data_IF_955459277733
#
_entry.id   IF_955459277733
#
_cell.length_a   1.000
_cell.length_b   1.000
_cell.length_c   1.000
_cell.angle_alpha   90.00
_cell.angle_beta   90.00
_cell.angle_gamma   90.00
#
_symmetry.space_group_name_H-M   'P 1'
#
loop_
_entity.id
_entity.type
_entity.pdbx_description
1 polymer ?
#
# COMPACT_ATOMS: atom_id res chain seq x y z
N UNK A 1 5.38 1.01 31.40
CA UNK A 1 6.36 0.16 31.40
C UNK A 1 6.98 -0.54 30.37
N UNK A 2 5.41 -0.63 29.52
CA UNK A 2 5.50 -1.59 28.25
C UNK A 2 5.67 -0.71 26.54
N UNK A 3 5.83 0.06 26.69
CA UNK A 3 6.01 1.57 25.79
C UNK A 3 7.64 1.46 25.88
N UNK A 4 8.44 0.96 26.41
CA UNK A 4 10.19 1.37 26.38
C UNK A 4 10.75 -0.12 25.80
N UNK A 5 9.84 -0.97 25.73
CA UNK A 5 10.40 -2.37 25.39
C UNK A 5 10.19 -2.32 23.60
N UNK A 6 9.25 -1.65 22.86
CA UNK A 6 9.01 -1.07 21.96
C UNK A 6 10.16 -0.31 21.14
N UNK A 7 10.42 0.39 22.17
CA UNK A 7 11.54 1.66 21.70
C UNK A 7 13.02 1.33 22.13
N UNK A 8 13.06 0.16 22.98
CA UNK A 8 14.50 -0.65 23.07
C UNK A 8 14.66 -1.72 21.79
N UNK A 9 13.90 -2.17 20.99
CA UNK A 9 13.83 -2.76 20.35
C UNK A 9 14.25 -2.72 19.44
N UNK A 10 14.15 -0.97 18.62
CA UNK A 10 14.42 -0.81 17.17
C UNK A 10 13.71 0.77 17.29
N UNK A 11 14.19 1.63 17.18
CA UNK A 11 14.04 3.26 16.67
C UNK A 11 13.05 3.56 15.88
N UNK A 12 11.58 2.82 16.43
CA UNK A 12 10.31 3.05 15.68
C UNK A 12 10.05 4.84 16.16
N UNK A 13 9.19 5.53 15.45
CA UNK A 13 8.41 6.25 15.92
C UNK A 13 6.83 6.68 15.44
N UNK A 14 6.21 6.48 15.75
CA UNK A 14 4.39 6.49 15.63
C UNK A 14 3.89 8.07 16.03
N UNK A 15 3.95 8.66 14.72
CA UNK A 15 3.19 10.22 14.62
C UNK A 15 1.55 10.07 14.58
N UNK A 16 1.16 11.34 15.37
CA UNK A 16 -0.11 11.75 14.61
C UNK A 16 -0.20 13.24 14.31
N UNK A 17 -0.98 13.55 13.56
CA UNK A 17 -0.96 15.27 13.46
C UNK A 17 -1.94 15.50 14.40
N UNK A 18 -1.82 16.34 14.90
CA UNK A 18 -2.52 16.65 16.20
C UNK A 18 -3.52 18.08 16.08
N UNK A 19 -3.68 18.24 14.44
CA UNK A 19 -4.19 19.75 14.24
C UNK A 19 -4.01 20.81 15.02
N UNK A 20 -2.61 20.86 15.93
CA UNK A 20 -2.62 22.11 15.96
C UNK A 20 -1.06 22.73 14.84
N UNK A 21 -1.93 23.68 14.80
CA UNK A 21 -0.57 24.71 13.53
C UNK A 21 0.25 25.80 14.92
N UNK A 22 1.72 24.80 15.43
CA UNK A 22 2.76 25.42 15.93
C UNK A 22 3.42 26.05 15.39
N UNK A 23 4.12 27.35 16.03
CA UNK A 23 4.80 27.91 15.02
C UNK A 23 4.42 29.15 13.67
N UNK A 24 3.28 28.72 13.44
CA UNK A 24 3.10 29.39 12.23
C UNK A 24 2.92 30.94 12.03
N UNK A 25 4.00 31.52 11.18
CA UNK A 25 3.52 32.98 10.79
C UNK A 25 1.94 33.18 10.70
N UNK A 26 1.92 34.31 12.11
CA UNK A 26 0.74 34.86 11.89
C UNK A 26 0.45 36.26 11.33
N UNK A 27 -0.02 37.08 10.53
CA UNK A 27 -0.16 38.14 9.80
C UNK A 27 -0.49 39.27 11.11
N UNK A 28 -0.11 40.06 11.42
CA UNK A 28 -0.25 41.32 12.14
C UNK A 28 -0.56 40.66 13.63
N UNK A 29 0.55 39.75 13.93
CA UNK A 29 0.97 38.98 15.19
C UNK A 29 1.92 39.74 15.99
N UNK A 30 2.35 40.30 16.80
CA UNK A 30 3.32 41.13 17.29
C UNK A 30 4.36 40.10 17.49
N UNK A 31 4.12 39.01 17.88
CA UNK A 31 5.28 37.83 17.99
C UNK A 31 5.33 37.30 17.27
N UNK A 32 4.19 36.44 16.64
CA UNK A 32 3.97 35.37 15.32
C UNK A 32 4.52 36.25 14.26
N UNK A 33 4.02 37.59 14.01
CA UNK A 33 4.45 38.18 12.96
C UNK A 33 5.95 38.75 12.11
N UNK A 34 6.80 38.70 13.19
CA UNK A 34 8.35 39.13 12.31
C UNK A 34 8.63 37.99 11.31
N UNK A 35 9.45 38.75 10.90
CA UNK A 35 9.76 38.47 9.44
C UNK A 35 11.10 37.24 9.93
N UNK A 36 11.46 37.63 11.02
CA UNK A 36 12.88 37.21 11.50
C UNK A 36 12.64 36.15 12.63
N UNK A 37 11.80 36.26 12.77
CA UNK A 37 11.47 34.91 13.97
C UNK A 37 12.03 33.82 13.78
N UNK A 38 12.69 32.78 14.39
CA UNK A 38 13.01 31.59 13.74
C UNK A 38 12.08 30.34 14.52
N UNK A 39 11.25 31.16 15.44
CA UNK A 39 10.19 29.92 15.92
C UNK A 39 8.84 29.98 15.47
N UNK A 40 8.29 31.14 14.53
CA UNK A 40 7.51 31.67 13.41
C UNK A 40 7.33 31.50 12.24
N UNK A 41 7.56 29.91 11.68
CA UNK A 41 8.13 30.71 10.06
C UNK A 41 6.56 30.55 8.94
N UNK A 42 7.04 30.78 7.74
CA UNK A 42 5.49 31.29 6.70
C UNK A 42 4.90 29.76 6.02
N UNK A 43 5.67 28.26 6.27
CA UNK A 43 5.06 27.09 6.30
C UNK A 43 4.41 26.57 7.13
N UNK A 44 4.05 27.42 8.17
CA UNK A 44 3.79 26.40 9.30
C UNK A 44 3.75 24.82 9.41
N UNK A 45 4.91 24.35 9.59
CA UNK A 45 4.73 22.72 9.72
C UNK A 45 3.55 22.32 10.74
N UNK A 46 2.75 21.37 10.09
CA UNK A 46 1.81 20.21 10.99
C UNK A 46 2.46 19.37 12.06
N UNK A 47 1.86 19.90 13.11
CA UNK A 47 2.34 19.49 14.49
C UNK A 47 2.50 17.98 14.68
N UNK A 48 3.61 17.17 14.35
CA UNK A 48 3.01 15.74 14.62
C UNK A 48 3.46 15.59 15.81
N UNK A 49 2.92 14.79 16.88
CA UNK A 49 3.17 14.30 18.62
C UNK A 49 3.36 13.13 17.99
N UNK A 50 4.67 12.40 18.55
CA UNK A 50 5.21 11.01 18.63
C UNK A 50 3.66 10.28 20.04
N UNK A 51 3.70 9.43 19.64
CA UNK A 51 2.67 8.90 20.42
C UNK A 51 2.98 7.42 20.81
N UNK A 52 3.99 7.16 20.39
CA UNK A 52 4.95 5.46 20.81
C UNK A 52 4.48 4.77 22.16
N UNK A 53 4.92 5.89 23.01
CA UNK A 53 4.98 5.18 24.25
C UNK A 53 3.95 4.14 24.79
N UNK A 54 2.88 4.91 24.65
CA UNK A 54 1.73 3.84 25.32
C UNK A 54 1.15 2.26 24.00
N UNK A 55 2.08 2.50 22.99
CA UNK A 55 1.58 1.33 22.14
C UNK A 55 2.25 0.34 22.50
N UNK A 56 0.93 -0.81 22.08
CA UNK A 56 1.38 -2.31 22.35
C UNK A 56 1.50 -3.17 21.31
N UNK A 57 0.94 -3.22 20.45
CA UNK A 57 1.14 -3.61 19.13
C UNK A 57 0.50 -2.46 17.97
N UNK A 58 1.16 -3.36 16.83
CA UNK A 58 1.17 -2.13 15.63
C UNK A 58 0.91 -3.25 14.29
N UNK A 59 -0.34 -3.69 13.41
CA UNK A 59 -0.42 -4.19 12.27
C UNK A 59 -0.34 -3.05 11.28
N UNK A 60 0.59 -3.63 10.02
CA UNK A 60 0.48 -2.26 8.71
C UNK A 60 -0.04 -3.70 8.01
N UNK A 61 -0.66 -3.82 6.56
CA UNK A 61 -0.86 -4.46 5.65
C UNK A 61 -0.89 -3.24 4.71
N UNK A 62 -0.31 -3.67 3.15
CA UNK A 62 -0.29 -2.76 2.36
C UNK A 62 -0.10 -3.79 1.06
N UNK A 63 -0.94 -3.21 -0.12
CA UNK A 63 -0.90 -4.15 -1.38
C UNK A 63 -1.54 -5.03 -1.27
N UNK A 64 -1.53 -5.99 -2.27
CA UNK A 64 -2.36 -7.10 -2.40
C UNK A 64 -1.85 -8.83 -1.73
N UNK A 65 -2.74 -9.57 -1.73
CA UNK A 65 -2.39 -10.92 -1.41
C UNK A 65 -1.64 -11.70 -2.41
N UNK A 66 -2.61 -11.97 -3.66
CA UNK A 66 -3.16 -12.81 -4.98
C UNK A 66 -2.84 -11.43 -5.64
N UNK A 67 -2.27 -12.11 -6.75
CA UNK A 67 -1.68 -11.61 -8.06
C UNK A 67 -2.87 -11.45 -8.93
N UNK A 68 -4.44 -11.34 -8.87
CA UNK A 68 -5.25 -11.20 -9.85
C UNK A 68 -6.10 -10.42 -8.63
N UNK A 69 -5.68 -10.16 -7.34
CA UNK A 69 -6.65 -9.37 -6.55
C UNK A 69 -5.92 -7.66 -7.02
N UNK A 70 -7.55 -6.93 -7.11
CA UNK A 70 -7.43 -5.75 -7.13
C UNK A 70 -6.50 -4.82 -5.88
N UNK A 71 -6.11 -4.00 -6.03
CA UNK A 71 -5.26 -3.28 -4.75
C UNK A 71 -5.83 -2.45 -4.05
N UNK A 72 -5.80 -2.70 -3.29
CA UNK A 72 -7.11 -2.06 -2.43
C UNK A 72 -6.57 -0.79 -0.96
N UNK A 73 -6.79 0.02 -0.39
CA UNK A 73 -6.24 0.79 0.68
C UNK A 73 -5.53 -0.10 1.65
N UNK A 74 -4.10 0.46 2.21
CA UNK A 74 -3.58 0.10 2.99
C UNK A 74 -4.44 0.52 4.37
N UNK A 75 -3.73 -0.73 5.32
CA UNK A 75 -4.38 -0.34 6.31
C UNK A 75 -3.33 -0.15 7.73
N UNK A 76 -3.34 0.55 8.37
CA UNK A 76 -2.81 0.12 10.04
C UNK A 76 -2.73 0.08 11.09
N UNK A 77 -3.40 -0.42 12.02
CA UNK A 77 -4.49 -0.40 13.65
C UNK A 77 -3.15 -0.17 14.57
N UNK A 78 -3.50 0.09 15.82
CA UNK A 78 -2.50 -0.06 16.87
C UNK A 78 -3.40 0.31 18.13
N UNK A 79 -2.89 -0.68 19.42
CA UNK A 79 -3.42 -0.62 20.29
C UNK A 79 -2.37 -0.05 20.85
N UNK A 80 -2.81 0.76 21.69
CA UNK A 80 -2.40 1.78 23.65
C UNK A 80 -3.15 1.65 24.74
N UNK A 81 -2.03 1.60 25.21
CA UNK A 81 -2.16 2.10 27.05
C UNK A 81 -2.60 3.40 27.51
N UNK A 82 -3.93 3.76 27.37
CA UNK A 82 -3.95 5.07 27.72
C UNK A 82 -4.14 5.15 29.26
N UNK A 83 -3.26 4.87 29.98
CA UNK A 83 -2.79 5.08 31.50
C UNK A 83 -2.91 6.34 32.51
N UNK A 84 -3.07 7.40 31.14
CA UNK A 84 -3.28 9.07 31.63
C UNK A 84 -4.75 9.63 31.06
N UNK A 85 -5.12 8.81 29.95
CA UNK A 85 -6.13 9.75 29.61
C UNK A 85 -6.27 10.46 28.46
N UNK A 86 -5.05 10.74 28.14
CA UNK A 86 -4.58 11.41 26.98
C UNK A 86 -5.39 11.62 25.94
N UNK A 87 -5.89 10.66 24.93
CA UNK A 87 -6.71 10.16 24.25
C UNK A 87 -7.82 10.01 24.78
N UNK A 88 -8.38 10.51 25.48
CA UNK A 88 -10.04 10.36 25.66
C UNK A 88 -10.38 12.01 25.50
N UNK A 89 -11.06 11.17 24.48
CA UNK A 89 -12.66 12.92 23.61
C UNK A 89 -12.73 13.91 24.12
N UNK A 90 -13.12 13.36 25.58
CA UNK A 90 -13.50 14.23 26.93
C UNK A 90 -13.09 14.52 27.75
N UNK A 91 -11.95 14.44 27.90
CA UNK A 91 -10.99 15.19 28.91
C UNK A 91 -10.07 16.61 28.26
N UNK A 92 -10.99 17.84 28.49
CA UNK A 92 -10.81 19.30 28.31
C UNK A 92 -8.95 19.38 28.58
N UNK A 93 -8.55 18.44 29.38
CA UNK A 93 -7.41 18.61 30.29
C UNK A 93 -6.21 18.47 29.25
N UNK A 94 -6.43 16.82 28.60
CA UNK A 94 -5.57 16.38 27.85
C UNK A 94 -4.52 17.12 26.77
N UNK A 95 -3.03 17.10 26.70
CA UNK A 95 -2.70 17.96 25.49
C UNK A 95 -3.07 17.91 24.04
N UNK A 96 -4.06 16.95 23.90
CA UNK A 96 -3.94 16.91 22.71
C UNK A 96 -6.02 17.85 22.27
N UNK A 97 -6.20 18.40 23.32
CA UNK A 97 -7.62 19.40 23.59
C UNK A 97 -7.47 20.43 23.17
N UNK A 98 -8.37 20.93 22.28
CA UNK A 98 -8.03 22.43 21.56
C UNK A 98 -9.12 22.82 22.17
N UNK A 99 -8.59 23.80 22.91
CA UNK A 99 -9.33 24.80 23.99
C UNK A 99 -9.83 25.64 23.38
N UNK A 100 -9.36 26.53 22.48
CA UNK A 100 -9.77 27.78 21.25
C UNK A 100 -11.07 27.55 20.88
N UNK A 101 -10.75 26.01 20.17
CA UNK A 101 -12.41 25.42 18.95
C UNK A 101 -12.97 24.26 20.31
N UNK A 102 -12.45 24.50 21.94
CA UNK A 102 -13.72 23.26 22.27
C UNK A 102 -13.75 21.78 21.82
N UNK A 103 -12.89 21.33 21.28
CA UNK A 103 -12.85 19.89 20.24
C UNK A 103 -11.62 19.24 20.67
N UNK A 104 -11.53 18.10 20.38
CA UNK A 104 -10.51 17.31 20.49
C UNK A 104 -9.93 17.46 19.35
N UNK A 105 -7.95 17.51 19.65
CA UNK A 105 -7.29 17.39 18.20
C UNK A 105 -6.98 16.50 17.79
N UNK A 106 -7.01 15.48 18.54
CA UNK A 106 -7.24 13.73 18.01
C UNK A 106 -8.31 13.38 17.23
N UNK A 107 -8.67 14.05 15.83
CA UNK A 107 -9.94 13.63 15.64
C UNK A 107 -9.70 12.47 14.72
N UNK A 108 -10.81 11.81 13.97
CA UNK A 108 -10.68 11.04 12.89
C UNK A 108 -10.21 12.07 11.52
N UNK A 109 -9.67 11.47 10.51
CA UNK A 109 -8.73 12.45 9.47
C UNK A 109 -7.23 13.14 9.62
N UNK A 110 -7.11 12.84 10.66
CA UNK A 110 -5.67 13.37 10.91
C UNK A 110 -5.09 12.59 10.02
N UNK A 111 -3.44 13.27 9.99
CA UNK A 111 -2.67 12.03 9.47
C UNK A 111 -1.66 11.59 10.19
N UNK A 112 -1.48 10.52 9.93
CA UNK A 112 -0.22 9.15 10.89
C UNK A 112 1.04 8.93 10.18
N UNK A 113 1.68 9.14 10.61
CA UNK A 113 3.14 8.39 9.99
C UNK A 113 3.65 7.22 10.79
N UNK A 114 3.92 6.12 10.44
CA UNK A 114 5.07 5.18 11.38
C UNK A 114 5.88 5.08 10.63
N UNK A 115 6.89 5.08 11.09
CA UNK A 115 8.97 5.15 10.74
C UNK A 115 9.38 4.13 12.06
N UNK A 116 10.53 3.91 10.87
CA UNK A 116 11.61 3.17 11.41
C UNK A 116 12.92 3.91 11.40
N UNK A 117 13.80 4.14 12.54
CA UNK A 117 14.82 4.54 12.28
C UNK A 117 16.29 3.85 11.73
N UNK A 118 17.08 3.61 10.68
CA UNK A 118 17.74 2.91 10.19
C UNK A 118 19.00 2.74 11.02
N UNK A 119 20.18 1.79 11.12
CA UNK A 119 21.33 1.87 11.76
C UNK A 119 22.21 2.93 11.38
N UNK A 120 22.00 3.80 10.07
CA UNK A 120 22.49 5.09 10.32
C UNK A 120 21.55 6.31 10.56
N UNK A 121 20.87 6.09 11.23
CA UNK A 121 19.57 7.16 12.12
C UNK A 121 19.21 8.08 10.82
N UNK A 122 18.61 7.27 9.77
CA UNK A 122 17.71 8.06 9.04
C UNK A 122 16.95 7.31 8.69
N UNK A 123 15.54 8.24 8.80
CA UNK A 123 13.76 7.72 9.27
C UNK A 123 13.81 7.26 8.25
N UNK A 124 12.86 6.01 7.96
CA UNK A 124 11.99 5.06 6.66
C UNK A 124 11.03 5.12 7.13
N UNK A 125 9.57 5.40 6.48
CA UNK A 125 8.67 5.33 6.88
C UNK A 125 7.98 3.87 6.17
N UNK A 126 7.25 3.12 7.27
CA UNK A 126 6.53 2.28 6.63
C UNK A 126 5.02 2.07 6.66
N UNK A 127 4.36 3.13 6.73
CA UNK A 127 3.06 3.65 6.60
C UNK A 127 2.68 4.95 6.85
N UNK A 128 2.13 5.69 5.72
CA UNK A 128 1.22 7.18 5.63
C UNK A 128 0.34 6.95 5.70
N UNK A 129 -0.87 7.65 6.37
CA UNK A 129 -2.18 7.60 6.24
C UNK A 129 -3.20 8.41 6.69
N UNK A 130 -4.32 8.30 7.13
CA UNK A 130 -4.70 9.06 7.22
C UNK A 130 -5.89 8.05 8.71
N UNK A 131 -6.47 8.61 10.23
CA UNK A 131 -6.77 7.83 11.03
C UNK A 131 -7.99 8.27 10.66
N UNK A 132 -8.71 6.76 10.73
CA UNK A 132 -10.23 6.18 10.05
C UNK A 132 -11.21 6.08 11.56
N UNK A 133 -10.42 5.56 12.80
CA UNK A 133 -11.31 5.42 13.55
C UNK A 133 -10.71 5.21 14.84
N UNK A 134 -11.23 5.62 16.03
CA UNK A 134 -10.83 5.05 17.38
C UNK A 134 -11.75 4.76 18.21
N UNK A 135 -11.57 3.14 18.68
CA UNK A 135 -12.17 2.34 19.65
C UNK A 135 -11.54 2.87 21.19
N UNK A 136 -12.11 2.99 21.71
CA UNK A 136 -12.10 3.06 23.21
C UNK A 136 -12.63 2.33 23.89
N UNK A 137 -11.71 1.54 24.98
CA UNK A 137 -12.29 0.47 25.81
C UNK A 137 -11.58 1.18 27.35
N UNK A 138 -12.88 1.52 27.59
CA UNK A 138 -12.94 2.33 29.36
C UNK A 138 -13.46 0.85 30.04
N UNK A 139 -12.16 0.44 31.26
CA UNK A 139 -12.31 -0.30 31.88
C UNK A 139 -12.72 -0.20 33.33
N UNK A 140 -13.22 -0.64 33.99
CA UNK A 140 -13.31 -0.09 35.84
C UNK A 140 -12.83 -0.96 36.75
N UNK A 141 -11.72 -0.21 36.93
CA UNK A 141 -10.89 -1.19 37.53
C UNK A 141 -9.28 -1.76 36.97
N UNK A 142 -9.65 -1.29 36.08
CA UNK A 142 -8.49 -1.89 35.02
C UNK A 142 -7.64 -1.05 33.92
N UNK A 143 -6.97 -1.16 32.89
CA UNK A 143 -6.44 -0.25 32.06
C UNK A 143 -7.13 0.32 31.21
N UNK A 144 -7.18 1.58 31.15
CA UNK A 144 -8.03 1.99 29.50
C UNK A 144 -7.31 1.73 28.38
N UNK A 145 -7.61 1.35 27.60
CA UNK A 145 -7.35 1.09 25.93
C UNK A 145 -7.80 2.16 24.58
N UNK A 146 -7.05 2.34 23.99
CA UNK A 146 -7.87 2.53 22.70
C UNK A 146 -7.09 1.98 21.45
N UNK A 147 -7.64 1.62 20.13
CA UNK A 147 -7.15 1.05 18.99
C UNK A 147 -7.61 2.03 17.95
N UNK A 148 -6.88 2.41 17.61
CA UNK A 148 -6.94 3.19 16.48
C UNK A 148 -6.63 2.58 15.34
N UNK A 149 -7.85 3.09 14.27
CA UNK A 149 -7.85 2.18 12.72
C UNK A 149 -7.11 3.35 12.17
N UNK A 150 -6.32 3.27 11.09
CA UNK A 150 -6.15 3.69 10.10
C UNK A 150 -5.84 3.23 8.59
N UNK A 151 -6.36 4.28 7.28
CA UNK A 151 -5.66 3.89 5.94
C UNK A 151 -5.16 4.51 5.74
N UNK A 152 -4.51 4.29 4.13
CA UNK A 152 -4.05 4.96 3.22
C UNK A 152 -4.52 5.57 2.33
N UNK A 153 -4.33 6.66 1.63
CA UNK A 153 -5.04 7.75 0.79
C UNK A 153 -6.20 7.13 -0.54
N UNK A 154 -5.72 5.80 -0.45
CA UNK A 154 -6.59 5.10 -1.44
C UNK A 154 -8.03 4.99 -0.34
N UNK A 155 -8.32 5.15 0.68
CA UNK A 155 -9.15 5.21 1.60
C UNK A 155 -9.99 6.54 1.10
N UNK A 156 -9.24 7.71 1.03
CA UNK A 156 -9.69 8.96 0.55
C UNK A 156 -10.39 8.54 -1.11
N UNK A 157 -9.75 8.40 -1.96
CA UNK A 157 -10.41 7.63 -3.34
C UNK A 157 -11.71 7.21 -3.19
N UNK A 158 -11.65 6.41 -2.46
CA UNK A 158 -12.78 5.63 -2.31
C UNK A 158 -14.04 5.88 -1.95
N UNK A 159 -14.20 6.95 -1.44
CA UNK A 159 -14.93 7.89 -0.60
C UNK A 159 -15.42 9.21 -1.54
N UNK A 160 -14.73 9.01 -2.78
CA UNK A 160 -14.67 10.57 -3.85
C UNK A 160 -15.14 9.91 -4.97
N UNK A 161 -16.31 10.42 -5.03
CA UNK A 161 -16.96 10.48 -6.83
C UNK A 161 -16.69 11.14 -7.61
N UNK A 162 -16.78 10.90 -8.68
CA UNK A 162 -16.61 12.01 -9.82
C UNK A 162 -17.79 12.50 -10.34
N UNK A 163 -17.52 13.71 -10.92
CA UNK A 163 -18.73 14.27 -12.03
C UNK A 163 -18.72 13.86 -13.17
N UNK A 164 -19.64 14.20 -14.06
CA UNK A 164 -20.01 13.72 -15.34
C UNK A 164 -18.46 14.04 -16.08
N UNK A 165 -17.08 12.73 -16.03
CA UNK A 165 -15.80 13.37 -17.44
C UNK A 165 -16.01 13.00 -18.87
N UNK A 166 -15.87 13.46 -19.34
CA UNK A 166 -15.60 13.46 -20.96
C UNK A 166 -13.80 13.05 -21.19
N UNK A 167 -13.68 12.01 -21.54
CA UNK A 167 -12.18 11.62 -21.88
C UNK A 167 -11.96 11.59 -23.08
N UNK A 168 -11.16 11.35 -23.53
CA UNK A 168 -10.16 11.72 -25.11
C UNK A 168 -9.81 9.80 -25.26
N UNK A 169 -8.99 9.65 -26.57
CA UNK A 169 -8.22 8.59 -26.62
C UNK A 169 -7.06 8.86 -26.21
N UNK A 170 -6.23 8.27 -25.34
CA UNK A 170 -5.00 8.89 -24.63
C UNK A 170 -4.56 7.69 -23.74
N UNK A 171 -3.05 8.37 -23.68
CA UNK A 171 -2.28 6.61 -22.96
C UNK A 171 -3.24 6.60 -21.55
N UNK A 172 -3.16 5.52 -20.82
CA UNK A 172 -3.68 4.98 -19.60
C UNK A 172 -2.76 6.16 -18.13
N UNK A 173 -1.51 6.73 -18.00
CA UNK A 173 -1.02 7.04 -17.37
C UNK A 173 -1.24 8.94 -17.45
N UNK A 174 -1.86 8.92 -18.37
CA UNK A 174 -2.20 10.38 -18.92
C UNK A 174 -3.78 10.51 -18.29
N UNK A 175 -4.60 9.51 -18.57
CA UNK A 175 -5.78 9.16 -18.03
C UNK A 175 -6.26 9.27 -16.50
N UNK A 176 -4.80 8.08 -15.67
CA UNK A 176 -4.47 8.47 -14.37
C UNK A 176 -4.36 10.04 -13.59
N UNK A 177 -3.46 10.18 -14.45
CA UNK A 177 -3.52 12.02 -14.10
C UNK A 177 -4.27 12.67 -14.01
N UNK A 178 -5.20 12.66 -15.34
CA UNK A 178 -6.71 13.62 -15.67
C UNK A 178 -7.56 13.42 -14.76
N UNK A 179 -7.55 12.40 -14.44
CA UNK A 179 -8.74 11.68 -13.04
C UNK A 179 -8.29 12.69 -12.09
N UNK A 180 -7.08 12.42 -11.08
CA UNK A 180 -6.08 13.15 -9.96
C UNK A 180 -6.40 14.56 -10.50
N UNK A 181 -6.11 15.16 -11.06
CA UNK A 181 -6.41 16.38 -11.47
C UNK A 181 -8.10 17.20 -11.39
N UNK A 182 -8.53 16.29 -11.50
CA UNK A 182 -9.69 16.87 -11.41
C UNK A 182 -10.56 17.81 -9.91
N UNK A 183 -11.06 18.46 -10.37
CA UNK A 183 -11.10 19.56 -8.70
C UNK A 183 -11.98 18.65 -7.84
N UNK A 184 -13.09 17.70 -7.76
CA UNK A 184 -13.64 16.99 -7.05
C UNK A 184 -12.56 15.97 -6.36
N UNK A 185 -11.44 15.71 -7.16
CA UNK A 185 -10.18 14.77 -6.31
C UNK A 185 -9.78 15.41 -5.78
N UNK A 186 -8.42 16.58 -6.34
CA UNK A 186 -7.49 17.78 -6.49
C UNK A 186 -6.49 17.03 -5.46
N UNK A 187 -6.28 15.88 -6.36
CA UNK A 187 -5.10 14.77 -5.23
C UNK A 187 -3.50 15.65 -5.39
N UNK A 188 -2.65 15.46 -4.20
CA UNK A 188 -1.53 16.69 -4.39
C UNK A 188 -0.55 15.59 -5.68
N UNK A 189 0.21 16.43 -6.63
CA UNK A 189 1.04 16.35 -7.97
C UNK A 189 2.25 16.06 -7.20
N UNK A 190 2.66 16.27 -5.47
CA UNK A 190 3.77 16.13 -5.21
C UNK A 190 4.08 14.69 -4.82
N UNK A 191 2.71 13.90 -4.47
CA UNK A 191 2.65 12.36 -3.67
C UNK A 191 2.17 11.58 -4.80
N UNK A 192 2.61 11.96 -5.85
CA UNK A 192 2.00 10.84 -7.13
C UNK A 192 3.93 10.54 -7.79
N UNK A 193 3.56 9.19 -7.87
CA UNK A 193 4.92 8.68 -8.98
C UNK A 193 3.93 7.98 -10.17
N UNK A 194 3.96 8.65 -11.50
CA UNK A 194 2.82 7.86 -12.24
C UNK A 194 4.22 7.97 -13.43
N UNK A 195 4.61 6.41 -14.01
CA UNK A 195 4.83 5.84 -14.93
C UNK A 195 4.28 5.74 -15.67
N UNK A 196 5.16 6.23 -17.60
CA UNK A 196 4.40 6.35 -18.80
C UNK A 196 3.86 4.83 -18.93
N UNK A 197 1.90 5.01 -18.87
CA UNK A 197 1.36 3.95 -19.14
C UNK A 197 1.67 3.42 -21.22
N UNK A 198 1.33 2.24 -21.55
CA UNK A 198 2.04 1.34 -22.43
C UNK A 198 0.31 1.03 -23.50
N UNK A 199 -0.71 1.01 -22.81
CA UNK A 199 -2.34 1.04 -23.38
C UNK A 199 -2.64 2.69 -23.74
N UNK A 200 -3.12 1.92 -24.57
CA UNK A 200 -4.27 3.61 -24.97
C UNK A 200 -5.71 3.27 -24.94
N UNK A 201 -6.20 4.44 -24.22
CA UNK A 201 -7.74 4.01 -23.82
C UNK A 201 -8.82 4.78 -24.85
N UNK A 202 -9.78 4.22 -24.34
CA UNK A 202 -10.65 4.48 -25.72
C UNK A 202 -11.28 6.34 -25.21
N UNK A 203 -11.90 6.67 -26.19
CA UNK A 203 -11.84 8.02 -26.12
C UNK A 203 -13.49 8.86 -26.80
N UNK A 204 -14.01 7.61 -26.98
CA UNK A 204 -15.88 8.14 -27.54
C UNK A 204 -16.91 8.25 -26.62
N UNK A 205 -18.27 8.63 -26.57
CA UNK A 205 -19.07 8.66 -26.01
C UNK A 205 -19.52 7.44 -25.16
N UNK A 206 -18.81 6.39 -25.78
CA UNK A 206 -19.20 5.03 -24.73
C UNK A 206 -18.53 4.93 -23.81
N UNK A 207 -17.40 5.53 -23.70
CA UNK A 207 -15.91 5.81 -22.34
C UNK A 207 -16.34 7.40 -21.84
N UNK A 208 -17.38 7.43 -22.10
CA UNK A 208 -17.73 9.04 -20.76
C UNK A 208 -18.04 8.38 -19.50
N UNK A 209 -17.44 8.77 -18.25
CA UNK A 209 -17.26 8.37 -17.18
C UNK A 209 -18.44 8.73 -16.73
N UNK A 210 -19.77 8.52 -16.18
CA UNK A 210 -20.85 8.74 -15.45
C UNK A 210 -20.40 9.47 -13.72
N UNK A 211 -21.43 10.73 -13.97
CA UNK A 211 -21.40 11.40 -12.74
C UNK A 211 -21.49 9.99 -11.79
N UNK A 212 -21.42 10.61 -10.52
CA UNK A 212 -21.22 9.01 -9.19
C UNK A 212 -21.16 7.80 -9.50
N UNK A 213 -19.63 8.09 -10.49
CA UNK A 213 -18.30 6.97 -10.63
C UNK A 213 -17.33 7.24 -9.34
N UNK A 214 -17.31 6.31 -8.74
CA UNK A 214 -16.47 5.81 -7.50
C UNK A 214 -14.98 6.05 -8.14
N UNK A 215 -14.12 7.13 -7.67
CA UNK A 215 -12.63 7.58 -8.50
C UNK A 215 -11.46 6.30 -8.14
N UNK A 216 -11.50 5.19 -7.05
CA UNK A 216 -10.87 4.29 -7.19
C UNK A 216 -11.09 3.12 -7.91
N UNK A 217 -12.57 2.56 -7.93
CA UNK A 217 -13.28 2.39 -8.60
C UNK A 217 -12.33 2.29 -10.43
N UNK A 218 -12.54 3.40 -10.99
CA UNK A 218 -12.71 4.10 -12.42
C UNK A 218 -10.87 3.47 -12.40
N UNK A 219 -10.32 4.17 -11.16
CA UNK A 219 -8.44 3.96 -11.37
C UNK A 219 -8.43 2.41 -11.70
N UNK A 220 -8.84 1.76 -11.03
CA UNK A 220 -8.68 0.18 -10.73
C UNK A 220 -9.26 -0.38 -12.20
N UNK A 221 -9.82 0.14 -12.69
CA UNK A 221 -10.78 -0.11 -14.33
C UNK A 221 -9.47 0.60 -15.24
N UNK A 222 -8.87 1.20 -15.02
CA UNK A 222 -7.48 1.80 -15.59
C UNK A 222 -6.48 1.24 -15.50
N UNK A 223 -6.24 0.64 -14.19
CA UNK A 223 -5.07 -0.03 -14.03
C UNK A 223 -5.24 -1.58 -14.83
N UNK A 224 -6.55 -2.29 -14.52
CA UNK A 224 -6.78 -3.15 -15.31
C UNK A 224 -6.38 -3.62 -16.83
N UNK A 225 -7.20 -2.47 -17.40
CA UNK A 225 -6.54 -2.07 -19.29
C UNK A 225 -5.11 -2.41 -19.15
N UNK A 226 -3.89 -1.39 -18.20
CA UNK A 226 -2.44 -1.57 -18.85
C UNK A 226 -2.50 -3.02 -18.30
N UNK A 227 -2.98 -3.71 -17.06
CA UNK A 227 -2.11 -4.56 -16.43
C UNK A 227 -0.74 -3.88 -15.82
N UNK A 228 -1.13 -3.08 -15.26
CA UNK A 228 0.08 -2.22 -14.40
C UNK A 228 -0.48 -2.98 -13.27
N UNK A 229 0.47 -1.95 -12.11
CA UNK A 229 0.36 -1.81 -10.34
C UNK A 229 -0.23 -0.54 -10.39
N UNK A 230 -1.11 -0.04 -9.20
CA UNK A 230 -1.46 0.77 -8.68
C UNK A 230 -2.01 0.67 -7.71
N UNK A 231 -1.25 1.59 -6.44
CA UNK A 231 -0.64 1.03 -5.05
C UNK A 231 -0.45 2.49 -4.50
N UNK A 232 -0.63 2.66 -3.42
CA UNK A 232 0.00 3.56 -2.40
C UNK A 232 1.74 2.67 -1.52
N UNK A 233 2.86 3.85 -1.98
CA UNK A 233 3.85 3.37 -1.29
C UNK A 233 3.84 3.45 -0.13
N UNK A 234 4.87 2.95 0.87
CA UNK A 234 4.94 3.23 2.07
C UNK A 234 5.44 4.55 2.76
N UNK A 235 6.16 5.67 2.10
CA UNK A 235 6.40 6.94 1.82
C UNK A 235 4.60 7.89 2.08
N UNK A 236 3.57 7.21 1.50
CA UNK A 236 2.54 7.79 0.95
C UNK A 236 2.17 8.30 -0.01
N UNK A 237 3.05 7.76 -1.09
CA UNK A 237 2.54 8.57 -2.77
C UNK A 237 2.16 7.32 -3.77
N UNK A 238 1.16 7.88 -4.28
CA UNK A 238 -0.03 7.18 -5.11
C UNK A 238 1.15 7.01 -6.50
N UNK A 239 1.60 5.34 -6.55
CA UNK A 239 2.34 4.96 -7.62
C UNK A 239 1.56 4.47 -8.50
N UNK A 240 1.50 4.20 -9.76
CA UNK A 240 0.94 3.57 -10.94
C UNK A 240 2.37 3.25 -11.98
N UNK A 241 2.67 2.02 -12.09
CA UNK A 241 3.23 1.28 -12.43
C UNK A 241 2.78 0.66 -13.70
N UNK A 242 3.12 0.91 -15.09
CA UNK A 242 2.47 0.21 -16.50
C UNK A 242 3.04 -0.97 -16.01
N UNK A 243 2.49 -1.66 -17.48
CA UNK A 243 3.02 -3.22 -17.75
C UNK A 243 4.11 -2.80 -18.01
N UNK A 244 5.17 -2.28 -18.12
CA UNK A 244 6.46 -2.91 -18.57
C UNK A 244 6.82 -2.51 -17.37
N UNK A 245 6.84 -1.64 -16.22
CA UNK A 245 7.29 -1.67 -14.81
C UNK A 245 6.85 -2.91 -13.95
N UNK A 246 6.02 -3.53 -14.47
CA UNK A 246 5.64 -5.00 -13.46
C UNK A 246 6.61 -5.85 -13.69
N UNK A 247 7.93 -5.67 -15.05
CA UNK A 247 9.05 -6.48 -15.53
C UNK A 247 9.62 -6.64 -14.02
N UNK A 248 10.13 -8.04 -13.71
CA UNK A 248 10.79 -8.07 -12.97
C UNK A 248 12.16 -7.32 -12.61
N UNK A 249 12.87 -6.44 -11.60
CA UNK A 249 14.30 -5.60 -11.79
C UNK A 249 14.90 -6.39 -11.52
N UNK A 250 15.93 -6.07 -10.99
CA UNK A 250 16.90 -6.74 -10.25
C UNK A 250 16.79 -6.63 -8.63
N UNK A 251 16.89 -7.89 -7.91
CA UNK A 251 16.31 -8.23 -6.91
C UNK A 251 17.04 -6.70 -5.74
N UNK A 252 16.17 -6.80 -4.88
CA UNK A 252 16.67 -6.10 -3.44
C UNK A 252 17.27 -6.42 -2.49
N UNK A 253 16.72 -7.62 -2.53
CA UNK A 253 16.92 -8.68 -1.60
C UNK A 253 17.06 -10.07 -1.90
N UNK A 254 17.83 -10.61 -1.16
CA UNK A 254 17.85 -11.94 -1.62
C UNK A 254 17.64 -12.74 -0.38
N UNK A 255 16.68 -13.64 -0.12
CA UNK A 255 16.46 -14.45 0.99
C UNK A 255 16.43 -16.45 0.75
N UNK A 256 17.01 -16.86 1.80
CA UNK A 256 17.81 -18.12 1.55
C UNK A 256 18.14 -18.61 3.06
N UNK A 257 17.86 -20.33 3.07
CA UNK A 257 18.09 -21.06 3.87
C UNK A 257 19.19 -21.56 4.17
N UNK A 258 19.82 -21.01 3.36
CA UNK A 258 21.93 -21.64 3.55
C UNK A 258 22.75 -20.60 4.34
N UNK A 259 22.01 -19.50 5.56
CA UNK A 259 22.87 -18.94 6.73
C UNK A 259 23.65 -18.08 5.95
N UNK A 260 24.17 -17.83 4.68
CA UNK A 260 25.11 -16.43 4.25
C UNK A 260 23.87 -15.10 4.09
N UNK A 261 22.52 -15.80 3.36
CA UNK A 261 21.76 -14.24 2.57
C UNK A 261 20.53 -14.13 4.00
N UNK A 262 19.94 -13.44 3.78
CA UNK A 262 18.77 -12.76 5.00
C UNK A 262 18.12 -14.00 4.68
N UNK A 263 18.32 -14.71 6.45
CA UNK A 263 17.23 -15.71 6.71
C UNK A 263 15.78 -15.46 6.93
N UNK A 264 15.17 -16.26 6.64
CA UNK A 264 13.41 -16.24 6.82
C UNK A 264 12.91 -17.19 7.90
N UNK A 265 11.34 -17.04 8.07
CA UNK A 265 11.08 -18.03 9.06
C UNK A 265 10.01 -18.87 8.59
N UNK A 266 9.46 -18.72 7.11
CA UNK A 266 8.97 -19.60 6.44
C UNK A 266 8.59 -18.96 5.08
N UNK A 267 8.08 -19.92 4.19
CA UNK A 267 7.78 -19.37 2.41
C UNK A 267 6.39 -20.32 2.58
N UNK A 268 5.77 -19.67 1.42
CA UNK A 268 4.54 -20.83 0.93
C UNK A 268 4.62 -20.48 -0.56
N UNK A 269 4.58 -21.77 -0.69
CA UNK A 269 4.29 -22.20 -1.83
C UNK A 269 3.37 -23.05 -2.66
N UNK A 270 2.67 -22.51 -3.91
CA UNK A 270 1.13 -23.04 -4.02
C UNK A 270 1.93 -23.88 -5.18
N UNK A 271 0.93 -24.53 -5.53
CA UNK A 271 0.82 -25.59 -7.15
C UNK A 271 -0.63 -25.50 -7.29
N UNK A 272 -1.12 -24.75 -8.04
CA UNK A 272 -2.74 -25.28 -8.29
C UNK A 272 -3.56 -25.08 -9.29
N UNK A 273 -4.35 -25.23 -9.87
CA UNK A 273 -4.66 -25.52 -10.86
C UNK A 273 -5.74 -23.75 -10.88
N UNK A 274 -5.98 -22.69 -9.76
CA UNK A 274 -6.56 -21.55 -10.41
C UNK A 274 -4.92 -20.80 -10.80
N UNK A 275 -3.92 -21.18 -10.68
CA UNK A 275 -3.05 -20.36 -11.63
C UNK A 275 -3.57 -20.83 -13.01
N UNK A 276 -4.02 -21.54 -14.19
CA UNK A 276 -4.26 -21.88 -14.68
C UNK A 276 -4.44 -20.89 -15.63
N UNK A 277 -4.66 -20.12 -16.56
CA UNK A 277 -5.58 -19.44 -17.41
C UNK A 277 -5.25 -20.07 -18.91
N UNK A 278 -6.29 -20.71 -19.65
CA UNK A 278 -5.72 -21.15 -20.87
C UNK A 278 -6.73 -20.96 -21.80
N UNK A 279 -7.65 -19.77 -21.30
CA UNK A 279 -8.83 -19.11 -22.70
C UNK A 279 -8.81 -17.86 -21.71
N UNK A 280 -8.68 -16.83 -22.36
CA UNK A 280 -8.92 -14.99 -22.32
C UNK A 280 -10.01 -14.71 -22.50
N UNK A 281 -10.81 -13.83 -22.37
CA UNK A 281 -12.03 -13.38 -23.08
C UNK A 281 -11.70 -11.61 -22.65
N UNK A 282 -11.47 -10.78 -23.74
CA UNK A 282 -11.20 -9.60 -23.53
C UNK A 282 -12.90 -8.51 -24.36
N UNK A 283 -13.73 -7.81 -23.31
CA UNK A 283 -14.80 -7.25 -24.71
C UNK A 283 -14.24 -5.79 -24.07
N UNK A 284 -14.34 -4.89 -24.97
CA UNK A 284 -14.29 -3.57 -24.58
C UNK A 284 -16.05 -2.91 -24.44
N UNK A 285 -15.40 -2.20 -23.31
CA UNK A 285 -16.72 -1.28 -23.16
C UNK A 285 -17.34 -0.38 -24.35
N UNK A 286 -19.31 -0.92 -24.33
CA UNK A 286 -19.82 -0.38 -25.14
C UNK A 286 -19.51 -1.27 -26.84
N UNK A 287 -19.01 -2.21 -26.81
CA UNK A 287 -18.78 -3.27 -27.89
C UNK A 287 -19.17 -4.48 -27.50
N UNK A 288 -19.80 -5.30 -28.87
CA UNK A 288 -20.40 -6.17 -28.61
C UNK A 288 -19.80 -7.28 -29.27
N UNK A 289 -18.40 -7.30 -29.58
CA UNK A 289 -17.55 -7.87 -30.12
C UNK A 289 -16.24 -8.15 -29.15
N UNK A 290 -16.09 -9.54 -28.50
CA UNK A 290 -15.54 -10.13 -27.31
C UNK A 290 -14.31 -10.32 -28.24
N UNK A 291 -13.04 -10.36 -27.65
CA UNK A 291 -12.18 -10.75 -28.37
C UNK A 291 -11.21 -11.78 -27.50
N UNK A 292 -10.95 -13.15 -28.05
CA UNK A 292 -10.63 -14.44 -27.48
C UNK A 292 -9.45 -15.19 -27.83
N UNK A 293 -8.42 -15.30 -26.77
CA UNK A 293 -7.22 -15.92 -26.82
C UNK A 293 -7.60 -17.37 -26.18
N UNK A 294 -6.83 -18.27 -26.81
CA UNK A 294 -6.90 -20.20 -26.64
C UNK A 294 -5.63 -20.81 -26.73
N UNK A 295 -5.38 -21.34 -25.53
CA UNK A 295 -4.45 -22.49 -25.39
C UNK A 295 -5.17 -23.66 -25.63
N UNK A 296 -4.86 -24.51 -26.57
CA UNK A 296 -5.58 -25.53 -27.37
C UNK A 296 -4.57 -26.86 -26.47
N UNK A 297 -3.64 -26.61 -25.92
CA UNK A 297 -2.45 -27.78 -25.73
C UNK A 297 -2.99 -27.59 -23.94
N UNK A 298 -2.92 -26.87 -24.08
CA UNK A 298 -3.38 -26.47 -22.17
C UNK A 298 -4.37 -27.03 -21.98
N UNK A 299 -5.58 -26.35 -23.03
CA UNK A 299 -6.83 -27.01 -22.48
C UNK A 299 -7.21 -28.39 -22.64
N UNK A 300 -6.68 -29.05 -23.18
CA UNK A 300 -6.34 -30.55 -23.28
C UNK A 300 -6.52 -31.40 -22.09
N UNK A 301 -4.88 -30.60 -21.41
CA UNK A 301 -4.42 -31.21 -20.40
C UNK A 301 -5.44 -31.01 -19.10
N UNK A 302 -5.61 -29.45 -18.86
CA UNK A 302 -6.25 -28.95 -17.98
C UNK A 302 -7.86 -28.44 -17.68
N UNK A 303 -8.30 -28.69 -18.56
CA UNK A 303 -9.79 -28.22 -19.37
C UNK A 303 -9.62 -26.60 -19.51
N UNK A 304 -11.20 -26.13 -19.84
CA UNK A 304 -10.91 -25.21 -20.41
C UNK A 304 -10.69 -23.98 -18.56
N UNK A 305 -10.40 -23.36 -18.36
CA UNK A 305 -9.97 -22.16 -17.33
C UNK A 305 -10.05 -20.94 -18.49
N UNK A 306 -11.37 -20.46 -18.22
CA UNK A 306 -11.59 -19.09 -18.16
C UNK A 306 -10.88 -17.86 -17.43
N UNK A 307 -10.17 -16.91 -17.82
CA UNK A 307 -10.24 -15.44 -17.45
C UNK A 307 -11.11 -14.58 -18.32
N UNK A 308 -12.02 -13.85 -18.00
CA UNK A 308 -13.02 -12.29 -18.31
C UNK A 308 -12.74 -11.30 -18.22
N UNK A 309 -12.08 -10.22 -18.79
CA UNK A 309 -12.63 -8.60 -18.94
C UNK A 309 -13.47 -8.38 -19.82
N UNK A 310 -14.67 -7.76 -19.14
CA UNK A 310 -16.72 -7.94 -19.81
C UNK A 310 -16.45 -6.07 -20.09
N UNK A 311 -15.52 -5.27 -19.76
CA UNK A 311 -16.10 -4.10 -19.81
C UNK A 311 -14.42 -3.08 -19.74
N UNK A 312 -13.08 -3.90 -20.45
CA UNK A 312 -12.18 -3.12 -20.80
C UNK A 312 -11.91 -1.62 -21.79
N UNK A 313 -11.44 -0.90 -20.69
CA UNK A 313 -11.26 0.81 -21.04
C UNK A 313 -10.42 1.13 -22.72
N UNK A 314 -9.75 -0.44 -22.90
CA UNK A 314 -8.87 -0.25 -24.29
C UNK A 314 -9.82 0.33 -25.41
N UNK A 315 -9.12 1.43 -27.02
CA UNK A 315 -9.00 1.73 -27.64
C UNK A 315 -9.64 0.67 -28.75
N UNK A 316 -9.44 -0.44 -29.15
CA UNK A 316 -9.21 -1.36 -30.04
C UNK A 316 -9.40 -2.70 -29.47
N UNK A 317 -10.44 -3.11 -30.66
CA UNK A 317 -10.35 -5.16 -30.33
C UNK A 317 -8.97 -5.65 -30.96
N UNK A 318 -8.05 -4.78 -31.44
CA UNK A 318 -6.76 -5.33 -31.64
C UNK A 318 -5.59 -5.20 -30.52
N UNK A 319 -6.38 -4.05 -29.34
CA UNK A 319 -5.56 -3.66 -28.12
C UNK A 319 -6.05 -4.85 -27.19
N UNK A 320 -7.43 -5.28 -27.45
CA UNK A 320 -8.15 -6.08 -26.51
C UNK A 320 -7.66 -7.76 -26.66
N UNK A 321 -7.46 -7.96 -27.82
CA UNK A 321 -7.06 -9.35 -28.49
C UNK A 321 -5.42 -9.50 -27.67
N UNK A 322 -4.30 -8.42 -27.93
CA UNK A 322 -3.10 -8.31 -27.33
C UNK A 322 -3.10 -8.72 -25.93
N UNK A 323 -4.00 -7.87 -25.42
CA UNK A 323 -4.38 -8.26 -23.33
C UNK A 323 -5.22 -9.63 -23.69
N UNK A 324 -5.95 -10.18 -24.11
CA UNK A 324 -6.12 -11.11 -24.12
C UNK A 324 -4.84 -12.86 -24.24
N UNK A 325 -4.22 -12.63 -25.54
CA UNK A 325 -3.06 -12.76 -25.20
C UNK A 325 -1.91 -12.95 -24.25
N UNK A 326 -1.68 -11.68 -23.65
CA UNK A 326 -0.66 -11.25 -22.63
C UNK A 326 -1.46 -12.45 -21.21
N UNK A 327 -2.54 -12.33 -21.03
CA UNK A 327 -3.21 -12.73 -19.41
C UNK A 327 -3.47 -14.19 -20.02
N UNK A 328 -3.02 -14.81 -21.00
CA UNK A 328 -2.50 -16.49 -20.89
C UNK A 328 -1.16 -16.95 -20.00
N UNK A 329 -2.03 -17.79 -19.19
CA UNK A 329 -0.76 -18.60 -18.03
C UNK A 329 -1.33 -20.01 -18.32
N UNK A 330 -0.69 -20.84 -19.14
CA UNK A 330 -1.19 -22.11 -20.06
C UNK A 330 -0.45 -23.34 -19.14
N UNK A 331 0.37 -23.07 -18.04
CA UNK A 331 0.48 -24.32 -17.40
C UNK A 331 0.96 -23.73 -16.02
N UNK A 332 0.35 -24.36 -14.85
CA UNK A 332 0.79 -24.63 -13.40
C UNK A 332 2.29 -24.54 -12.99
N UNK A 333 2.67 -23.96 -12.44
CA UNK A 333 3.93 -23.79 -11.59
C UNK A 333 3.92 -23.57 -10.06
N UNK A 334 4.71 -23.80 -9.50
CA UNK A 334 5.32 -24.29 -7.88
C UNK A 334 6.04 -22.60 -7.91
N UNK A 335 5.44 -21.93 -7.00
CA UNK A 335 5.58 -20.28 -6.97
C UNK A 335 5.78 -20.82 -5.85
N UNK A 336 6.15 -19.34 -5.25
CA UNK A 336 6.65 -18.57 -3.44
C UNK A 336 5.20 -17.88 -3.97
N UNK A 337 4.39 -17.83 -2.68
CA UNK A 337 3.33 -16.87 -2.52
C UNK A 337 3.32 -16.00 -1.46
N UNK A 338 4.46 -16.50 -0.45
CA UNK A 338 4.74 -15.55 0.44
C UNK A 338 5.92 -16.06 1.37
N UNK A 339 6.72 -14.84 1.94
CA UNK A 339 8.09 -14.94 2.88
C UNK A 339 7.77 -14.39 3.93
N UNK A 340 7.84 -15.46 5.46
CA UNK A 340 7.96 -14.31 6.30
C UNK A 340 9.13 -14.37 7.42
N UNK A 341 10.03 -13.50 7.85
CA UNK A 341 10.99 -13.13 8.59
C UNK A 341 11.07 -12.32 10.01
N UNK A 342 11.62 -12.48 10.61
CA UNK A 342 11.59 -11.77 12.19
C UNK A 342 12.85 -11.10 11.83
N UNK A 343 12.65 -9.79 12.13
CA UNK A 343 13.62 -8.43 12.16
C UNK A 343 14.73 -9.31 13.82
N UNK A 344 14.44 -9.84 14.57
CA UNK A 344 14.80 -10.33 15.87
C UNK A 344 16.17 -11.52 15.16
N UNK A 345 16.12 -11.90 13.98
CA UNK A 345 17.00 -13.35 13.34
C UNK A 345 18.07 -12.25 12.27
N UNK A 346 17.54 -11.10 12.12
CA UNK A 346 18.97 -10.11 11.31
C UNK A 346 19.73 -9.57 11.62
N UNK A 347 20.59 -9.36 11.32
CA UNK A 347 21.61 -8.21 10.88
C UNK A 347 20.97 -6.82 11.14
N UNK A 348 22.28 -5.37 11.64
CA UNK A 348 21.31 -4.11 11.44
C UNK A 348 21.12 -3.65 10.07
N UNK A 349 22.00 -3.95 9.29
CA UNK A 349 21.71 -4.31 7.97
C UNK A 349 20.78 -4.59 7.05
N UNK A 350 20.65 -6.27 7.21
CA UNK A 350 19.52 -6.63 6.82
C UNK A 350 18.52 -6.37 7.26
N UNK A 351 17.89 -5.65 8.66
CA UNK A 351 17.09 -5.14 9.09
C UNK A 351 16.91 -3.70 8.48
N UNK A 352 17.80 -2.92 7.78
CA UNK A 352 17.78 -1.24 7.02
C UNK A 352 17.21 -1.88 5.77
N UNK A 353 17.60 -3.24 5.07
CA UNK A 353 17.39 -3.68 3.49
C UNK A 353 15.85 -4.19 3.89
N UNK A 354 15.38 -5.00 4.42
CA UNK A 354 14.07 -6.02 4.60
C UNK A 354 12.97 -4.59 5.26
N UNK A 355 13.45 -3.58 6.01
CA UNK A 355 12.67 -2.52 6.35
C UNK A 355 12.11 -1.60 4.84
N UNK A 356 12.81 -2.01 3.99
CA UNK A 356 12.82 -0.49 3.24
C UNK A 356 11.62 -1.48 1.79
N UNK A 357 11.66 -2.43 1.55
CA UNK A 357 11.49 -3.38 0.77
C UNK A 357 9.83 -3.61 0.41
N UNK A 358 9.31 -2.39 -0.54
CA UNK A 358 7.99 -1.94 -1.10
C UNK A 358 7.14 -2.93 -1.74
N UNK A 359 5.95 -2.49 -2.28
CA UNK A 359 5.09 -2.79 -3.05
C UNK A 359 5.74 -2.72 -4.31
N UNK A 360 6.02 -3.26 -5.67
CA UNK A 360 6.79 -3.50 -6.78
C UNK A 360 8.04 -4.19 -7.02
N UNK A 361 8.62 -4.31 -5.73
CA UNK A 361 10.10 -4.29 -5.61
C UNK A 361 10.30 -6.19 -5.95
N UNK A 362 11.33 -6.42 -6.31
CA UNK A 362 11.32 -7.44 -6.86
C UNK A 362 12.19 -8.30 -5.87
N UNK A 363 12.48 -9.29 -5.10
CA UNK A 363 13.08 -10.26 -3.68
C UNK A 363 13.46 -11.49 -4.84
N UNK A 364 14.22 -12.19 -4.51
CA UNK A 364 15.02 -13.30 -4.87
C UNK A 364 14.56 -13.97 -3.48
N UNK A 365 14.08 -15.52 -3.97
CA UNK A 365 13.55 -16.34 -2.49
C UNK A 365 14.48 -17.52 -3.24
N UNK A 366 15.12 -18.22 -2.38
CA UNK A 366 15.62 -19.64 -2.50
C UNK A 366 15.31 -20.54 -1.23
N UNK A 367 15.06 -21.90 -1.79
CA UNK A 367 14.44 -23.07 -0.39
C UNK A 367 15.50 -24.55 -1.49
N UNK A 368 16.12 -24.66 -0.05
CA UNK A 368 16.62 -26.17 -0.24
C UNK A 368 16.15 -27.05 -0.02
N UNK A 369 15.70 -28.01 -0.44
CA UNK A 369 14.91 -29.31 -0.56
C UNK A 369 15.94 -30.46 -0.50
N UNK A 370 16.32 -31.26 0.61
CA UNK A 370 17.35 -32.44 0.40
C UNK A 370 16.36 -33.80 0.86
N UNK A 371 16.53 -34.29 -0.53
CA UNK A 371 16.15 -36.00 -0.40
C UNK A 371 17.19 -36.76 -0.27
N UNK A 372 17.75 -37.81 1.45
CA UNK A 372 18.22 -38.51 0.86
C UNK A 372 20.18 -37.93 1.11
N UNK A 373 20.58 -38.28 -0.59
CA UNK A 373 22.15 -37.16 -0.61
C UNK A 373 22.11 -36.30 -1.44
N UNK A 374 20.92 -36.21 -2.28
CA UNK A 374 20.47 -35.10 -3.15
C UNK A 374 19.77 -33.89 -2.22
N UNK A 375 20.32 -32.59 -3.07
CA UNK A 375 19.96 -30.98 -2.67
C UNK A 375 19.23 -30.51 -3.71
N UNK A 376 17.88 -30.33 -4.12
CA UNK A 376 17.63 -29.27 -5.10
C UNK A 376 17.21 -28.48 -4.40
N UNK A 377 17.15 -27.16 -5.14
CA UNK A 377 17.16 -25.65 -4.73
C UNK A 377 15.66 -25.26 -5.72
N UNK A 378 14.72 -24.56 -5.52
CA UNK A 378 13.89 -23.78 -6.21
C UNK A 378 14.47 -22.30 -5.96
N UNK A 379 14.79 -21.82 -6.97
CA UNK A 379 15.09 -20.23 -6.63
C UNK A 379 14.36 -19.67 -7.45
N UNK A 380 13.43 -18.45 -7.40
CA UNK A 380 12.90 -17.96 -8.07
C UNK A 380 12.46 -15.99 -7.62
N UNK A 381 12.85 -15.26 -8.88
CA UNK A 381 12.62 -13.88 -8.46
C UNK A 381 11.39 -13.53 -8.88
N UNK A 382 10.51 -13.08 -7.76
CA UNK A 382 9.33 -12.41 -7.81
C UNK A 382 9.01 -11.16 -7.10
N UNK A 383 8.38 -10.49 -7.69
CA UNK A 383 7.80 -9.05 -7.46
C UNK A 383 6.75 -9.38 -6.01
N UNK A 384 7.21 -8.46 -5.24
CA UNK A 384 6.49 -8.01 -4.07
C UNK A 384 5.08 -7.41 -4.32
N UNK A 385 4.05 -8.00 -3.88
CA UNK A 385 2.87 -8.10 -4.72
C UNK A 385 1.66 -7.14 -3.19
N UNK A 386 2.28 -7.29 -1.98
CA UNK A 386 1.81 -6.84 -0.58
C UNK A 386 2.69 -7.34 0.84
N UNK A 387 2.37 -6.52 1.56
CA UNK A 387 3.06 -6.04 3.05
C UNK A 387 2.43 -6.43 3.69
N UNK A 388 3.10 -7.18 4.96
CA UNK A 388 2.43 -7.12 6.39
C UNK A 388 3.20 -6.98 7.26
N UNK A 389 3.62 -5.93 8.00
CA UNK A 389 3.81 -5.92 9.14
C UNK A 389 3.33 -5.80 10.68
N UNK A 390 4.12 -6.79 11.52
CA UNK A 390 3.55 -6.61 12.63
C UNK A 390 4.63 -6.68 13.55
N UNK A 391 4.65 -5.31 14.71
CA UNK A 391 5.37 -4.90 15.42
C UNK A 391 4.43 -4.69 17.17
N UNK A 392 5.02 -5.53 17.85
CA UNK A 392 4.77 -5.82 18.91
C UNK A 392 5.56 -5.96 19.90
N UNK A 393 5.51 -5.18 21.27
CA UNK A 393 6.13 -5.15 22.84
C UNK A 393 6.67 -6.99 22.99
N UNK A 394 5.98 -7.90 23.08
CA UNK A 394 6.34 -8.89 22.90
C UNK A 394 7.13 -9.92 22.49
N UNK A 395 7.06 -9.84 21.32
CA UNK A 395 7.18 -10.61 20.19
C UNK A 395 8.29 -9.99 19.34
N UNK A 396 8.66 -8.78 19.21
CA UNK A 396 9.27 -7.84 18.08
C UNK A 396 8.81 -7.30 17.01
N UNK A 397 9.25 -7.56 15.96
CA UNK A 397 9.05 -7.15 14.31
C UNK A 397 9.25 -8.38 13.95
N UNK A 398 8.15 -8.59 12.77
CA UNK A 398 7.92 -9.74 11.70
C UNK A 398 7.21 -8.90 10.34
N UNK A 399 8.05 -9.31 9.24
CA UNK A 399 7.41 -8.76 8.17
C UNK A 399 6.62 -10.29 7.49
N UNK A 400 5.67 -9.90 6.55
CA UNK A 400 5.34 -11.01 5.82
C UNK A 400 5.09 -10.44 4.25
N UNK A 401 5.95 -10.95 3.09
CA UNK A 401 5.92 -10.02 1.52
C UNK A 401 4.98 -11.47 1.16
N UNK A 402 3.53 -10.82 0.46
CA UNK A 402 3.02 -12.17 -0.42
C UNK A 402 3.76 -11.77 -2.00
N UNK A 403 4.01 -12.45 -2.56
CA UNK A 403 4.65 -12.47 -4.35
C UNK A 403 3.94 -12.98 -5.17
N UNK A 404 4.36 -12.60 -6.02
CA UNK A 404 4.22 -13.48 -7.55
C UNK A 404 4.87 -12.65 -8.65
N UNK A 405 5.03 -13.90 -9.58
CA UNK A 405 6.03 -14.22 -10.73
C UNK A 405 6.38 -12.67 -11.89
#
# INVERSE_FOLDING_TARGET
MAGTAVVASGNYDLEIDTGFVQDAFLLDDAVAGLLDNTQYVLDGTTDFASVLDGVNSISVRRGRRDQGDQFSAGTMSFTMLDTAGIFNPFDENSPYYDTAEAQPGLAPMRRVRLSRYSSLNVKEYLFVGVIVNYDYNFALGGLDTVTVFCADDFYLLAQTYLDEFNVSEELSSARVTAVLDLPEVAFPALTRDIATGTQTLGGSAAFVVPQGTNVLGYLSDVNEAEQGRLFMSRDGDLVFDARLGTTLTPSVADFHDDGTNIPYNGVGITFEADQVTNRAVVQILGSNNPQVADDAGSQAKYFVQTYSITTSLLHSDSAALDLAVYLLDPEPEARYTSLATSFALLSSAQRDTVAVIDVGDTITIEKSFTSGVTTTELAQELAVEGIEHTINVNTGHSVTYYTSP
#
